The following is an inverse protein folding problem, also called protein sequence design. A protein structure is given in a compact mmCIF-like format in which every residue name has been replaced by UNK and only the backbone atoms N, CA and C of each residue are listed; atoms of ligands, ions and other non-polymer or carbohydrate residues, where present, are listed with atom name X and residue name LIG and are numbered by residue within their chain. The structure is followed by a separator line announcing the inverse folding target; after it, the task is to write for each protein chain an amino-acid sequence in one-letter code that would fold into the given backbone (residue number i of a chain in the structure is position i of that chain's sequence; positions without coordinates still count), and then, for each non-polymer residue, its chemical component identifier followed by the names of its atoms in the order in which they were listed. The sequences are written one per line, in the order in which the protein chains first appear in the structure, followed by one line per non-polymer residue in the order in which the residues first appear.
data_IF_487806505766
#
_entry.id   IF_487806505766
#
_cell.length_a   1.000
_cell.length_b   1.000
_cell.length_c   1.000
_cell.angle_alpha   90.00
_cell.angle_beta   90.00
_cell.angle_gamma   90.00
#
_symmetry.space_group_name_H-M   'P 1'
#
loop_
_entity.id
_entity.type
_entity.pdbx_description
1 polymer ?
#
# COMPACT_ATOMS: atom_id res chain seq x y z
N UNK A 1 -25.91 7.24 17.84
CA UNK A 1 -24.38 6.63 16.97
C UNK A 1 -24.61 7.50 15.99
N UNK A 2 -23.24 8.22 14.94
CA UNK A 2 -23.47 8.45 14.04
C UNK A 2 -22.07 8.07 13.70
N UNK A 3 -21.99 7.44 12.21
CA UNK A 3 -20.73 6.86 11.76
C UNK A 3 -20.54 7.95 10.93
N UNK A 4 -18.85 7.97 11.58
CA UNK A 4 -18.21 9.20 10.66
C UNK A 4 -17.04 9.03 9.55
N UNK A 5 -17.01 7.61 9.77
CA UNK A 5 -16.11 6.94 9.00
C UNK A 5 -16.46 5.57 8.40
N UNK A 6 -16.32 5.08 7.49
CA UNK A 6 -16.30 3.28 6.96
C UNK A 6 -15.06 3.37 6.71
N UNK A 7 -13.77 2.19 7.08
CA UNK A 7 -12.96 1.73 6.65
C UNK A 7 -12.84 0.37 6.15
N UNK A 8 -12.18 -0.41 5.02
CA UNK A 8 -12.31 -1.32 4.23
C UNK A 8 -10.80 -1.81 3.84
N UNK A 9 -10.80 -3.15 4.23
CA UNK A 9 -9.61 -3.83 4.01
C UNK A 9 -9.64 -3.97 2.19
N UNK A 10 -8.50 -4.36 1.74
CA UNK A 10 -8.51 -4.77 0.09
C UNK A 10 -9.04 -6.38 -0.45
N UNK A 11 -7.44 -6.93 -0.32
CA UNK A 11 -7.40 -8.54 -0.76
C UNK A 11 -8.53 -9.33 0.12
N UNK A 12 -9.27 -10.28 -0.81
CA UNK A 12 -9.88 -10.86 0.41
C UNK A 12 -11.53 -10.23 0.74
N UNK A 13 -12.03 -8.66 0.35
CA UNK A 13 -12.61 -7.73 1.34
C UNK A 13 -13.11 -7.45 0.37
N UNK A 14 -12.69 -6.09 0.15
CA UNK A 14 -13.29 -5.40 -0.90
C UNK A 14 -12.68 -5.17 -2.33
N UNK A 15 -12.09 -6.07 -2.86
CA UNK A 15 -11.68 -6.92 -4.34
C UNK A 15 -12.25 -8.19 -4.12
N UNK A 16 -12.52 -8.66 -5.08
CA UNK A 16 -12.62 -9.96 -5.51
C UNK A 16 -11.93 -10.96 -5.93
N UNK A 17 -12.19 -11.97 -6.15
CA UNK A 17 -10.59 -13.25 -6.42
C UNK A 17 -9.43 -12.48 -7.84
N UNK A 18 -10.11 -11.92 -8.62
CA UNK A 18 -9.75 -11.32 -9.94
C UNK A 18 -8.89 -10.02 -9.66
N UNK A 19 -8.64 -9.52 -8.31
CA UNK A 19 -8.98 -8.46 -7.54
C UNK A 19 -9.38 -6.82 -8.26
N UNK A 20 -10.68 -7.01 -8.65
CA UNK A 20 -11.73 -6.15 -9.23
C UNK A 20 -12.68 -6.07 -8.36
N UNK A 21 -13.33 -4.61 -8.27
CA UNK A 21 -14.55 -4.31 -7.56
C UNK A 21 -15.88 -3.53 -8.62
N UNK A 22 -16.83 -3.51 -8.30
CA UNK A 22 -17.67 -2.80 -9.24
C UNK A 22 -17.80 -1.52 -8.70
N UNK A 23 -17.05 -0.90 -9.90
CA UNK A 23 -16.66 0.69 -10.03
C UNK A 23 -17.91 1.44 -9.92
N UNK A 24 -18.88 0.70 -11.16
CA UNK A 24 -19.83 1.96 -10.52
C UNK A 24 -20.91 1.95 -9.53
N UNK A 25 -20.88 1.32 -8.79
CA UNK A 25 -21.96 0.71 -7.62
C UNK A 25 -20.57 1.58 -6.55
N UNK A 26 -19.80 1.43 -6.16
CA UNK A 26 -18.74 2.10 -5.99
C UNK A 26 -18.61 3.80 -5.91
N UNK A 27 -18.66 4.26 -6.67
CA UNK A 27 -19.02 5.68 -7.09
C UNK A 27 -20.17 5.92 -6.49
N UNK A 28 -21.16 5.41 -6.90
CA UNK A 28 -22.82 6.09 -6.11
C UNK A 28 -22.52 5.60 -4.85
N UNK A 29 -22.18 4.44 -4.15
CA UNK A 29 -21.85 4.76 -2.90
C UNK A 29 -20.86 5.78 -2.09
N UNK A 30 -19.68 6.18 -2.70
CA UNK A 30 -18.87 6.97 -2.31
C UNK A 30 -19.53 8.41 -2.52
N UNK A 31 -20.39 8.46 -3.30
CA UNK A 31 -21.23 10.33 -3.59
C UNK A 31 -21.89 10.26 -2.27
N UNK A 32 -23.04 9.00 -1.77
CA UNK A 32 -23.23 9.26 -0.81
C UNK A 32 -23.19 8.99 0.58
N UNK A 33 -21.99 8.75 0.98
CA UNK A 33 -20.85 8.79 1.95
C UNK A 33 -20.92 10.26 1.73
N UNK A 34 -20.60 10.96 0.90
CA UNK A 34 -20.07 12.26 1.04
C UNK A 34 -21.24 13.31 1.37
N UNK A 35 -22.39 12.74 0.48
CA UNK A 35 -23.70 13.65 1.12
C UNK A 35 -23.96 13.60 2.28
N UNK A 36 -23.69 12.96 3.63
CA UNK A 36 -24.14 12.17 5.05
C UNK A 36 -23.00 12.76 5.31
N UNK A 37 -21.42 13.44 4.85
CA UNK A 37 -20.38 13.96 5.63
C UNK A 37 -19.75 12.35 6.11
N UNK A 38 -20.03 11.35 5.38
CA UNK A 38 -18.93 10.06 6.11
C UNK A 38 -17.54 9.97 5.57
N UNK A 39 -16.62 10.06 5.57
CA UNK A 39 -15.23 9.53 5.09
C UNK A 39 -15.26 7.93 4.75
N UNK A 40 -14.48 7.65 3.44
CA UNK A 40 -14.07 6.49 3.29
C UNK A 40 -12.68 6.12 3.15
N UNK A 41 -12.65 5.33 3.82
CA UNK A 41 -11.14 4.96 3.98
C UNK A 41 -10.76 2.96 3.23
N UNK A 42 -9.31 3.29 2.63
CA UNK A 42 -9.00 1.81 2.29
C UNK A 42 -8.29 1.33 3.15
N UNK A 43 -8.08 0.38 4.02
CA UNK A 43 -6.85 0.28 4.80
C UNK A 43 -6.00 -1.06 4.17
N UNK A 44 -4.54 -1.33 3.86
CA UNK A 44 -4.08 -2.75 3.39
C UNK A 44 -2.60 -2.64 3.51
N UNK A 45 -2.17 -3.77 3.54
CA UNK A 45 -0.61 -3.90 3.68
C UNK A 45 -0.10 -3.53 1.58
N UNK A 46 -0.69 -2.90 0.98
CA UNK A 46 -0.20 -2.59 -0.46
C UNK A 46 0.35 -1.22 0.12
N UNK A 47 1.12 -1.35 -1.03
CA UNK A 47 2.12 0.08 -1.12
C UNK A 47 1.16 1.07 -1.68
N UNK A 48 0.97 2.64 -1.28
CA UNK A 48 0.59 3.44 -1.34
C UNK A 48 0.37 3.67 -2.86
N UNK A 49 1.15 3.60 -3.64
CA UNK A 49 1.19 3.89 -4.99
C UNK A 49 0.31 2.45 -5.69
N UNK A 50 0.15 1.70 -5.13
CA UNK A 50 -0.56 0.65 -6.02
C UNK A 50 -2.15 0.48 -5.46
N UNK A 51 -2.38 0.96 -3.96
CA UNK A 51 -3.79 1.79 -3.80
C UNK A 51 -4.22 2.86 -4.13
N UNK A 52 -3.12 4.05 -5.02
CA UNK A 52 -3.66 5.36 -6.03
C UNK A 52 -3.83 4.28 -7.20
N UNK A 53 -3.30 3.97 -7.80
CA UNK A 53 -3.60 3.25 -8.93
C UNK A 53 -4.73 2.32 -9.32
N UNK A 54 -5.41 1.74 -8.40
CA UNK A 54 -6.57 1.50 -7.82
C UNK A 54 -7.65 2.14 -7.76
N UNK A 55 -7.66 3.41 -7.01
CA UNK A 55 -8.46 4.40 -7.00
C UNK A 55 -8.07 5.74 -7.80
N UNK A 56 -7.67 5.95 -8.84
CA UNK A 56 -7.60 6.48 -9.81
C UNK A 56 -7.87 7.70 -9.36
N UNK A 57 -9.04 7.31 -10.16
CA UNK A 57 -10.24 8.33 -10.48
C UNK A 57 -10.87 9.42 -9.21
N UNK A 58 -10.38 8.56 -7.63
CA UNK A 58 -11.14 9.14 -6.89
C UNK A 58 -10.18 9.59 -5.83
N UNK A 59 -8.61 9.28 -6.08
CA UNK A 59 -7.67 9.51 -4.95
C UNK A 59 -7.79 10.43 -4.15
N UNK A 60 -8.50 11.59 -4.47
CA UNK A 60 -8.42 13.16 -3.66
C UNK A 60 -9.63 12.93 -2.66
N UNK A 61 -10.35 12.02 -2.89
CA UNK A 61 -11.83 12.04 -2.05
C UNK A 61 -11.43 10.40 -1.06
N UNK A 62 -10.87 9.83 -0.50
CA UNK A 62 -10.93 8.87 0.18
C UNK A 62 -9.50 8.98 0.86
N UNK A 63 -9.40 8.62 2.36
CA UNK A 63 -8.37 7.85 2.67
C UNK A 63 -7.42 6.86 2.68
N UNK A 64 -6.66 6.80 2.83
CA UNK A 64 -5.26 5.56 2.21
C UNK A 64 -4.80 5.50 3.45
N UNK A 65 -4.81 4.32 3.94
CA UNK A 65 -4.64 4.03 5.38
C UNK A 65 -3.39 2.49 4.74
N UNK A 66 -2.19 3.15 4.22
CA UNK A 66 -1.12 2.27 2.89
C UNK A 66 -0.10 1.48 3.99
N UNK A 67 1.13 0.65 3.72
CA UNK A 67 1.68 -0.31 3.81
C UNK A 67 1.33 -0.57 5.50
N UNK A 68 0.44 -1.23 5.74
CA UNK A 68 -0.20 -1.39 7.44
C UNK A 68 -0.01 -0.64 8.62
N UNK A 69 -0.57 0.59 8.06
CA UNK A 69 -0.87 1.58 8.66
C UNK A 69 0.63 2.51 8.79
N UNK A 70 1.74 2.43 8.48
CA UNK A 70 2.78 3.03 8.60
C UNK A 70 2.69 4.76 7.42
N UNK A 71 1.52 4.61 6.50
CA UNK A 71 1.47 5.60 5.58
C UNK A 71 -0.01 5.76 5.52
N UNK A 72 -0.21 7.25 6.24
CA UNK A 72 -2.03 7.73 6.01
C UNK A 72 -1.64 9.20 5.31
N UNK A 73 -2.77 8.78 3.82
CA UNK A 73 -2.72 9.70 2.99
C UNK A 73 -4.47 10.44 3.27
N UNK A 74 -4.56 11.56 2.98
CA UNK A 74 -5.98 12.54 2.41
C UNK A 74 -5.57 13.36 1.53
N UNK A 75 -6.40 13.65 0.65
CA UNK A 75 -6.37 14.52 -0.40
C UNK A 75 -5.32 14.84 -0.75
N UNK A 76 -4.28 14.01 -0.81
CA UNK A 76 -2.79 13.63 -1.52
C UNK A 76 -1.90 14.60 -0.54
N UNK A 77 -2.37 14.72 0.97
CA UNK A 77 -1.19 15.41 1.86
C UNK A 77 -1.09 14.35 2.69
N UNK A 78 -0.03 13.91 3.56
CA UNK A 78 0.72 13.06 4.23
C UNK A 78 -0.02 13.45 5.45
N UNK A 79 -1.06 12.52 6.21
CA UNK A 79 -2.08 12.82 7.45
C UNK A 79 -0.74 12.03 8.40
N UNK A 80 -0.10 10.82 8.34
CA UNK A 80 0.64 10.17 9.13
C UNK A 80 1.88 9.51 8.07
N UNK A 81 3.17 9.40 8.48
CA UNK A 81 4.18 8.76 8.03
C UNK A 81 4.83 7.65 8.92
N UNK A 82 5.50 7.15 9.15
CA UNK A 82 6.54 6.25 10.17
C UNK A 82 7.69 5.94 9.28
N UNK A 83 8.52 6.31 9.11
CA UNK A 83 9.69 6.17 8.35
C UNK A 83 10.68 5.59 9.28
N UNK A 84 11.54 4.75 9.00
CA UNK A 84 12.79 4.09 9.23
C UNK A 84 13.83 4.99 9.18
N UNK A 85 14.96 5.39 9.97
CA UNK A 85 15.96 5.98 9.65
C UNK A 85 16.82 5.12 8.70
N UNK A 86 17.78 5.70 8.12
CA UNK A 86 18.83 4.91 7.33
C UNK A 86 19.58 4.12 8.26
N UNK A 87 20.39 4.43 9.21
CA UNK A 87 21.20 4.28 10.34
C UNK A 87 20.21 2.95 10.80
N UNK A 88 19.24 2.92 10.98
CA UNK A 88 17.86 1.53 11.54
C UNK A 88 17.97 0.76 10.59
N UNK A 89 17.67 0.96 9.50
CA UNK A 89 17.49 -0.13 8.36
C UNK A 89 18.34 -0.80 7.83
N UNK A 90 19.76 0.00 7.70
CA UNK A 90 21.16 -0.73 6.93
C UNK A 90 21.31 -1.75 8.74
N UNK A 91 21.23 -1.18 10.25
CA UNK A 91 21.78 -2.19 11.03
C UNK A 91 20.45 -3.39 10.93
N UNK A 92 19.14 -3.08 10.81
CA UNK A 92 18.29 -4.57 10.75
C UNK A 92 18.53 -4.80 9.68
N UNK A 93 18.92 -4.89 8.44
CA UNK A 93 19.61 -5.40 7.15
C UNK A 93 20.21 -6.37 7.71
N UNK A 94 21.49 -5.92 8.22
CA UNK A 94 23.04 -6.16 8.64
C UNK A 94 22.42 -7.71 9.43
N UNK A 95 21.29 -7.40 10.60
CA UNK A 95 21.28 -8.71 11.48
C UNK A 95 20.25 -9.76 11.20
N UNK A 96 19.39 -9.11 9.89
CA UNK A 96 18.80 -10.22 8.94
C UNK A 96 19.57 -10.63 8.17
N UNK A 97 20.77 -10.17 7.57
CA UNK A 97 21.53 -11.22 7.07
C UNK A 97 22.44 -11.86 8.09
N UNK A 98 22.74 -12.58 9.44
CA UNK A 98 23.01 -13.44 10.12
C UNK A 98 21.66 -14.69 10.56
N UNK A 99 20.68 -14.84 9.52
CA UNK A 99 19.65 -15.28 9.50
C UNK A 99 20.33 -16.51 9.02
N UNK A 100 19.68 -18.08 8.61
CA UNK A 100 20.29 -19.07 7.64
C UNK A 100 18.55 -18.98 6.80
N UNK A 101 17.83 -18.10 7.00
CA UNK A 101 16.58 -18.23 6.03
C UNK A 101 16.83 -17.03 6.06
N UNK A 102 17.03 -15.77 5.43
CA UNK A 102 16.90 -14.82 5.28
C UNK A 102 17.81 -14.55 3.68
N UNK A 103 17.25 -14.81 2.82
CA UNK A 103 17.22 -14.55 1.39
C UNK A 103 17.15 -13.08 0.86
N UNK A 104 18.58 -12.64 0.82
CA UNK A 104 18.33 -11.45 0.33
C UNK A 104 17.59 -11.21 -1.23
N UNK A 105 18.04 -12.05 -2.04
CA UNK A 105 17.21 -12.35 -3.12
C UNK A 105 15.55 -12.67 -3.49
N UNK A 106 15.29 -12.30 -2.14
CA UNK A 106 13.64 -12.25 -1.80
C UNK A 106 13.56 -11.08 -0.54
N UNK A 107 14.20 -10.10 -0.62
CA UNK A 107 13.81 -9.07 0.13
C UNK A 107 13.28 -7.50 -0.99
N UNK A 108 12.26 -6.85 -0.28
CA UNK A 108 12.22 -5.55 -0.97
C UNK A 108 11.96 -4.64 -0.04
N UNK A 109 12.27 -3.55 -0.04
CA UNK A 109 12.03 -2.41 0.47
C UNK A 109 11.22 -1.50 -0.34
N UNK A 110 10.18 -1.06 0.39
CA UNK A 110 9.02 0.05 -0.06
C UNK A 110 9.56 1.40 0.82
N UNK A 111 8.84 2.18 -0.26
CA UNK A 111 9.07 3.88 0.05
C UNK A 111 8.22 4.62 -0.72
N UNK A 112 8.00 5.68 -0.45
CA UNK A 112 6.86 6.43 -1.13
C UNK A 112 6.95 6.68 -2.61
N UNK A 113 8.58 6.37 -3.06
CA UNK A 113 8.25 6.85 -4.43
C UNK A 113 8.64 5.50 -5.16
N UNK A 114 8.85 4.77 -4.43
CA UNK A 114 8.77 3.06 -5.29
C UNK A 114 8.81 1.95 -3.99
N UNK A 115 9.60 0.82 -4.92
CA UNK A 115 9.83 -0.56 -4.25
C UNK A 115 11.26 -0.60 -4.59
N UNK A 116 12.08 -1.24 -4.02
CA UNK A 116 13.39 -1.29 -4.16
C UNK A 116 14.15 -2.70 -3.75
N UNK A 117 14.76 -3.37 -5.06
CA UNK A 117 15.26 -4.90 -4.82
C UNK A 117 16.44 -4.85 -5.35
N UNK A 118 17.41 -5.48 -5.10
CA UNK A 118 18.68 -6.25 -5.46
C UNK A 118 18.94 -6.55 -6.51
N UNK A 119 19.93 -6.45 -7.66
CA UNK A 119 19.96 -6.59 -9.26
C UNK A 119 20.29 -8.07 -8.96
N UNK A 120 20.44 -8.59 -8.26
CA UNK A 120 20.52 -10.11 -8.38
C UNK A 120 18.90 -11.26 -7.54
N UNK A 121 18.20 -10.17 -7.50
CA UNK A 121 16.55 -10.45 -7.06
C UNK A 121 16.29 -11.56 -8.03
N UNK A 122 15.09 -12.42 -7.47
CA UNK A 122 14.32 -13.45 -7.84
C UNK A 122 13.60 -13.61 -9.04
N UNK A 123 13.77 -13.32 -10.15
CA UNK A 123 12.63 -12.61 -11.22
C UNK A 123 10.80 -13.06 -10.64
N UNK A 124 11.16 -14.58 -10.29
CA UNK A 124 9.50 -14.74 -9.95
C UNK A 124 8.94 -14.18 -8.60
N UNK A 125 9.82 -13.47 -8.11
CA UNK A 125 9.69 -12.94 -6.57
C UNK A 125 9.19 -11.65 -6.97
N UNK A 126 9.40 -10.66 -7.93
CA UNK A 126 9.21 -9.55 -8.56
C UNK A 126 8.31 -9.63 -8.94
N UNK A 127 7.70 -10.67 -9.71
CA UNK A 127 6.40 -10.91 -10.62
C UNK A 127 5.51 -11.25 -9.32
N UNK A 128 5.57 -11.93 -8.43
CA UNK A 128 4.62 -11.65 -6.76
C UNK A 128 4.17 -10.75 -6.44
N UNK A 129 5.52 -10.03 -6.28
CA UNK A 129 5.47 -8.65 -5.61
C UNK A 129 5.05 -7.76 -6.50
N UNK A 130 4.24 -7.32 -7.89
CA UNK A 130 4.18 -6.83 -8.30
C UNK A 130 2.56 -6.55 -8.16
N UNK A 131 1.91 -7.18 -7.36
CA UNK A 131 0.32 -7.02 -7.40
C UNK A 131 0.22 -5.81 -6.62
N UNK A 132 1.35 -5.46 -5.10
CA UNK A 132 1.09 -5.57 -3.90
C UNK A 132 2.07 -3.84 -3.84
N UNK A 133 3.09 -4.27 -4.80
CA UNK A 133 4.21 -2.82 -5.20
C UNK A 133 3.93 -2.24 -6.57
N UNK A 134 3.73 -1.08 -6.76
CA UNK A 134 4.35 -0.19 -8.06
C UNK A 134 5.86 0.17 -7.91
N UNK A 135 6.41 0.65 -9.18
CA UNK A 135 7.41 0.62 -9.60
C UNK A 135 9.00 0.49 -8.89
N UNK A 136 8.69 -1.03 -9.24
CA UNK A 136 10.01 -1.87 -8.31
C UNK A 136 11.02 -1.85 -8.92
N UNK A 137 12.18 -1.37 -8.72
CA UNK A 137 13.22 -1.04 -9.23
C UNK A 137 14.51 -1.58 -8.68
N UNK A 138 15.26 -1.83 -9.46
CA UNK A 138 16.40 -2.65 -9.37
C UNK A 138 17.41 -1.96 -8.79
N UNK A 139 18.02 -1.70 -7.57
CA UNK A 139 19.77 -1.35 -7.20
C UNK A 139 20.45 -2.39 -6.68
N UNK A 140 21.88 -1.72 -6.44
CA UNK A 140 23.17 -2.51 -6.27
C UNK A 140 23.09 -2.19 -4.88
#
# INVERSE_FOLDING_TARGET
MEIKLVATDMDGTFLDENHEFDQALFLKVLKKFQEKGIYFAVASGRALLSLKTIFKEVQDQIIFIAENGSVVEFHGEDVYEATMSPDFYQAMFAKLQESPYFDKNKCLLTGKRGSYVLKTVDPDYIAASQNYNEKIQKVS
#
